data_IF_215568957569
#
_entry.id   IF_215568957569
#
_cell.length_a   1.000
_cell.length_b   1.000
_cell.length_c   1.000
_cell.angle_alpha   90.00
_cell.angle_beta   90.00
_cell.angle_gamma   90.00
#
_symmetry.space_group_name_H-M   'P 1'
#
loop_
_entity.id
_entity.type
_entity.pdbx_description
1 polymer ?
#
# COMPACT_ATOMS: atom_id res chain seq x y z
N UNK A 1 -8.80 -1.48 -6.05
CA UNK A 1 -9.85 -0.16 -6.47
C UNK A 1 -9.00 1.43 -6.46
N UNK A 2 -8.89 2.00 -5.20
CA UNK A 2 -8.35 3.83 -5.36
C UNK A 2 -6.96 3.22 -6.17
N UNK A 3 -5.51 2.43 -5.32
CA UNK A 3 -4.95 2.49 -5.79
C UNK A 3 -4.27 1.65 -7.14
N UNK A 4 -5.28 0.70 -7.75
CA UNK A 4 -4.89 1.02 -8.77
C UNK A 4 -5.93 1.84 -10.22
N UNK A 5 -6.92 2.51 -10.02
CA UNK A 5 -7.60 3.51 -10.30
C UNK A 5 -6.24 4.74 -10.74
N UNK A 6 -5.50 4.56 -9.95
CA UNK A 6 -4.57 6.21 -9.68
C UNK A 6 -3.35 5.49 -10.86
N UNK A 7 -2.92 4.43 -10.51
CA UNK A 7 -2.12 3.50 -11.73
C UNK A 7 -2.31 3.59 -12.98
N UNK A 8 -3.42 4.03 -13.28
CA UNK A 8 -3.95 4.09 -14.77
C UNK A 8 -3.75 5.37 -15.26
N UNK A 9 -3.94 6.46 -14.28
CA UNK A 9 -3.64 7.45 -14.65
C UNK A 9 -2.64 8.56 -14.40
N UNK A 10 -1.53 7.87 -13.04
CA UNK A 10 -0.30 8.80 -12.47
C UNK A 10 1.17 7.35 -13.32
N UNK A 11 2.07 8.50 -13.25
CA UNK A 11 3.07 7.60 -13.19
C UNK A 11 3.66 6.96 -12.26
N UNK A 12 4.66 6.07 -11.80
CA UNK A 12 4.24 5.11 -10.80
C UNK A 12 5.16 5.89 -9.64
N UNK A 13 5.59 6.82 -9.69
CA UNK A 13 6.56 7.54 -8.62
C UNK A 13 5.48 8.76 -7.82
N UNK A 14 4.51 8.88 -8.79
CA UNK A 14 3.12 9.81 -8.44
C UNK A 14 2.21 9.13 -7.71
N UNK A 15 2.05 7.74 -7.36
CA UNK A 15 1.30 7.19 -6.70
C UNK A 15 1.11 7.24 -5.43
N UNK A 16 0.37 7.55 -4.42
CA UNK A 16 1.06 7.48 -2.93
C UNK A 16 0.83 6.34 -2.20
N UNK A 17 2.35 5.89 -1.41
CA UNK A 17 2.41 4.73 -0.40
C UNK A 17 1.39 4.09 0.47
N UNK A 18 1.11 5.71 1.29
CA UNK A 18 -0.31 5.54 2.19
C UNK A 18 -1.31 5.95 1.83
N UNK A 19 -2.62 5.65 2.27
CA UNK A 19 -3.59 6.19 2.35
C UNK A 19 -4.27 5.93 3.78
N UNK A 20 -4.86 7.25 4.62
CA UNK A 20 -4.96 7.23 5.36
C UNK A 20 -6.57 7.88 5.69
N UNK A 21 -7.63 7.13 6.31
CA UNK A 21 -9.34 7.32 6.30
C UNK A 21 -9.16 8.47 6.89
N UNK A 22 -10.19 9.68 6.51
CA UNK A 22 -10.28 10.30 7.63
C UNK A 22 -11.73 10.71 8.06
N UNK A 23 -12.55 10.86 8.53
CA UNK A 23 -14.03 11.59 8.81
C UNK A 23 -14.34 13.18 8.72
N UNK A 24 -13.16 13.93 8.83
CA UNK A 24 -12.97 15.07 8.39
C UNK A 24 -11.49 15.71 8.00
N UNK A 25 -11.50 16.63 7.33
CA UNK A 25 -10.33 17.35 7.13
C UNK A 25 -9.96 18.27 8.67
N UNK A 26 -8.92 18.06 9.02
CA UNK A 26 -8.51 18.90 10.39
C UNK A 26 -8.42 20.94 9.36
N UNK A 27 -9.01 21.29 10.20
CA UNK A 27 -8.82 23.25 9.67
C UNK A 27 -8.65 23.72 11.03
N UNK A 28 -7.82 24.94 10.52
CA UNK A 28 -7.34 25.76 11.29
C UNK A 28 -8.90 26.89 11.55
N UNK A 29 -8.10 27.67 12.74
CA UNK A 29 -9.38 28.42 13.09
C UNK A 29 -9.95 29.62 11.76
N UNK A 30 -9.31 29.37 10.79
CA UNK A 30 -9.79 30.45 9.63
C UNK A 30 -9.87 29.32 8.59
N UNK A 31 -10.48 28.18 8.69
CA UNK A 31 -11.13 27.31 7.98
C UNK A 31 -10.08 26.52 7.10
N UNK A 32 -8.62 27.09 7.19
CA UNK A 32 -7.94 26.15 5.80
C UNK A 32 -7.38 24.69 7.03
N UNK A 33 -7.31 23.93 5.19
CA UNK A 33 -6.42 22.88 6.23
C UNK A 33 -5.20 23.08 7.07
N UNK A 34 -5.60 22.08 8.08
CA UNK A 34 -3.99 22.10 8.95
C UNK A 34 -3.00 21.34 8.95
N UNK A 35 -2.06 21.36 7.81
CA UNK A 35 -1.79 20.15 7.66
C UNK A 35 -0.60 19.66 8.86
N UNK A 36 -0.37 20.04 9.42
CA UNK A 36 0.31 19.60 10.84
C UNK A 36 -0.38 19.01 11.56
N UNK A 37 -1.92 19.11 12.15
CA UNK A 37 -2.82 18.11 12.46
C UNK A 37 -3.06 16.76 11.53
N UNK A 38 -3.06 16.69 10.22
CA UNK A 38 -2.79 15.64 9.85
C UNK A 38 -2.23 14.05 10.42
N UNK A 39 -3.00 13.11 10.92
CA UNK A 39 -2.25 11.78 11.22
C UNK A 39 -0.68 10.98 10.40
N UNK A 40 -0.08 11.20 11.29
CA UNK A 40 1.22 10.28 10.75
C UNK A 40 0.40 8.91 9.79
N UNK A 41 0.56 8.17 8.39
CA UNK A 41 0.62 6.96 8.34
C UNK A 41 0.99 6.03 9.60
N UNK A 42 0.42 5.22 9.94
CA UNK A 42 0.56 4.10 10.58
C UNK A 42 0.91 2.50 9.44
N UNK A 43 1.16 1.43 10.14
CA UNK A 43 1.16 0.26 9.05
C UNK A 43 0.14 -0.29 8.96
N UNK A 44 -0.84 -0.44 8.77
CA UNK A 44 -2.30 -0.10 8.21
C UNK A 44 -2.28 0.83 6.61
N UNK A 45 -1.92 1.99 7.20
CA UNK A 45 -2.20 2.98 6.32
C UNK A 45 -0.93 2.72 5.16
N UNK A 46 0.02 1.91 5.26
CA UNK A 46 1.20 1.86 4.07
C UNK A 46 0.31 0.59 3.10
N UNK A 47 0.27 1.45 1.83
CA UNK A 47 0.11 -0.31 1.10
C UNK A 47 1.22 -1.23 0.88
N UNK A 48 1.10 -2.06 2.24
CA UNK A 48 2.62 -2.94 2.25
C UNK A 48 1.36 -4.24 1.32
N UNK A 49 2.02 -5.18 0.80
CA UNK A 49 1.53 -5.93 0.19
C UNK A 49 1.71 -7.12 1.39
N UNK A 50 0.10 -7.80 2.47
CA UNK A 50 0.19 -8.08 3.17
C UNK A 50 0.39 -9.74 2.43
N UNK A 51 1.70 -10.60 3.34
CA UNK A 51 2.06 -11.80 2.93
C UNK A 51 0.66 -12.62 3.53
N UNK A 52 0.43 -13.44 1.54
CA UNK A 52 -0.89 -13.92 1.35
C UNK A 52 -0.61 -15.51 1.25
N UNK A 53 -0.58 -16.09 1.80
CA UNK A 53 -0.53 -18.07 1.26
C UNK A 53 -0.34 -17.98 -0.18
N UNK A 54 0.14 -18.74 -0.81
CA UNK A 54 0.17 -19.30 -2.39
C UNK A 54 -1.37 -20.33 -1.93
N UNK A 55 -1.79 -20.30 -3.02
CA UNK A 55 -3.21 -21.32 -3.00
C UNK A 55 -3.27 -22.24 -4.34
N UNK A 56 -3.04 -23.07 -3.79
CA UNK A 56 -3.21 -24.19 -4.74
C UNK A 56 -1.94 -24.93 -5.01
N UNK A 57 -1.50 -25.52 -6.08
CA UNK A 57 -0.30 -26.15 -6.63
C UNK A 57 0.17 -24.83 -7.41
N UNK A 58 -0.25 -24.36 -8.59
CA UNK A 58 0.52 -23.34 -9.23
C UNK A 58 1.20 -22.36 -8.45
N UNK A 59 0.74 -21.45 -7.51
CA UNK A 59 0.98 -20.49 -6.58
C UNK A 59 2.20 -21.04 -6.23
N UNK A 60 2.13 -21.96 -5.70
CA UNK A 60 2.85 -23.13 -4.40
C UNK A 60 4.37 -23.23 -5.55
N UNK A 61 4.21 -23.51 -6.88
CA UNK A 61 5.46 -23.88 -7.79
C UNK A 61 6.15 -22.56 -8.26
N UNK A 62 5.39 -21.60 -8.40
CA UNK A 62 5.63 -20.24 -8.63
C UNK A 62 6.45 -19.49 -7.49
N UNK A 63 5.90 -19.58 -6.48
CA UNK A 63 6.20 -19.14 -5.07
C UNK A 63 7.80 -19.78 -5.15
N UNK A 64 7.93 -21.55 -5.09
CA UNK A 64 8.96 -21.76 -4.88
C UNK A 64 10.02 -21.65 -6.17
N UNK A 65 9.94 -21.27 -7.30
CA UNK A 65 11.05 -21.11 -8.29
C UNK A 65 11.68 -19.77 -8.08
N UNK A 66 10.37 -18.36 -7.03
CA UNK A 66 10.99 -17.29 -6.83
C UNK A 66 12.19 -17.16 -5.86
N UNK A 67 11.37 -18.33 -4.48
CA UNK A 67 12.49 -18.76 -3.37
C UNK A 67 13.97 -18.98 -3.77
N UNK A 68 13.60 -20.07 -4.75
CA UNK A 68 15.08 -20.45 -5.13
C UNK A 68 15.85 -19.33 -5.85
N UNK A 69 15.74 -18.66 -6.90
CA UNK A 69 16.03 -17.55 -7.51
C UNK A 69 16.48 -16.46 -6.89
N UNK A 70 15.83 -15.87 -5.66
CA UNK A 70 16.21 -14.82 -4.89
C UNK A 70 16.55 -14.54 -3.82
N UNK A 71 16.82 -16.37 -3.23
CA UNK A 71 17.58 -16.67 -1.97
C UNK A 71 17.16 -15.79 -0.74
N UNK A 72 15.76 -16.08 -0.96
CA UNK A 72 14.66 -15.73 0.63
C UNK A 72 13.56 -16.70 0.56
N UNK A 73 13.53 -16.30 1.94
CA UNK A 73 12.63 -17.78 2.40
C UNK A 73 10.90 -17.51 2.36
N UNK A 74 10.76 -16.22 1.81
CA UNK A 74 9.11 -15.85 1.85
C UNK A 74 8.70 -14.98 0.57
N UNK A 75 8.02 -15.22 -0.52
CA UNK A 75 7.59 -14.42 -1.74
C UNK A 75 6.09 -14.36 -1.59
N UNK A 76 5.77 -13.42 -2.09
CA UNK A 76 4.06 -12.29 -1.79
C UNK A 76 3.61 -12.06 -3.10
#
# INVERSE_FOLDING_TARGET
VMREYLLAQLPDYMVPSAYVRLDSLPQTSNGKLDRNALPAPDQSSVVSRKYEMPIGDIETAIAGIWQALLGIEQVS
#
